data_IF_428239594999
#
_entry.id   IF_428239594999
#
_cell.length_a   1.000
_cell.length_b   1.000
_cell.length_c   1.000
_cell.angle_alpha   90.00
_cell.angle_beta   90.00
_cell.angle_gamma   90.00
#
_symmetry.space_group_name_H-M   'P 1'
#
loop_
_entity.id
_entity.type
_entity.pdbx_description
1 polymer ?
#
# COMPACT_ATOMS: atom_id res chain seq x y z
N UNK A 1 -5.09 -70.99 -20.70
CA UNK A 1 -4.63 -69.29 -20.91
C UNK A 1 -5.44 -68.62 -20.06
N UNK A 2 -5.20 -67.80 -19.21
CA UNK A 2 -5.76 -67.29 -18.47
C UNK A 2 -5.77 -65.93 -18.26
N UNK A 3 -6.65 -64.98 -18.53
CA UNK A 3 -6.84 -63.88 -19.56
C UNK A 3 -6.19 -62.78 -17.81
N UNK A 4 -4.65 -62.05 -18.44
CA UNK A 4 -4.52 -61.03 -17.53
C UNK A 4 -5.17 -59.85 -17.51
N UNK A 5 -6.03 -60.07 -16.46
CA UNK A 5 -6.85 -58.33 -16.48
C UNK A 5 -6.21 -57.48 -16.41
N UNK A 6 -6.04 -56.39 -16.65
CA UNK A 6 -5.32 -55.18 -17.30
C UNK A 6 -5.68 -54.47 -15.91
N UNK A 7 -4.83 -54.08 -15.01
CA UNK A 7 -5.53 -53.30 -14.11
C UNK A 7 -5.84 -52.01 -14.75
N UNK A 8 -6.91 -51.35 -13.93
CA UNK A 8 -6.87 -49.69 -14.59
C UNK A 8 -5.73 -48.88 -14.01
N UNK A 9 -5.60 -48.03 -15.12
CA UNK A 9 -4.01 -47.04 -14.67
C UNK A 9 -4.12 -46.39 -13.62
N UNK A 10 -3.36 -46.49 -12.62
CA UNK A 10 -2.92 -46.09 -11.30
C UNK A 10 -3.25 -44.24 -11.74
N UNK A 11 -4.43 -43.51 -11.13
CA UNK A 11 -4.34 -41.63 -11.57
C UNK A 11 -3.13 -41.16 -9.88
N UNK A 12 -2.24 -40.50 -10.37
CA UNK A 12 -1.19 -40.00 -9.87
C UNK A 12 -1.94 -38.75 -9.04
N UNK A 13 -1.36 -38.83 -7.83
CA UNK A 13 -1.99 -37.69 -6.79
C UNK A 13 -1.55 -36.53 -6.56
N UNK A 14 -2.09 -35.37 -7.42
CA UNK A 14 -1.27 -33.61 -7.37
C UNK A 14 -1.03 -33.58 -6.20
N UNK A 15 -1.12 -33.94 -5.11
CA UNK A 15 -0.68 -33.16 -3.71
C UNK A 15 0.99 -33.87 -3.28
N UNK A 16 0.72 -35.29 -3.08
CA UNK A 16 1.20 -36.08 -2.38
C UNK A 16 2.13 -37.06 -3.85
N UNK A 17 2.06 -36.79 -4.82
CA UNK A 17 2.83 -37.39 -5.65
C UNK A 17 4.41 -36.32 -6.37
N UNK A 18 5.19 -36.39 -5.22
CA UNK A 18 6.78 -35.89 -5.54
C UNK A 18 7.57 -35.60 -6.41
N UNK A 19 8.00 -35.08 -7.15
CA UNK A 19 8.95 -34.85 -8.31
C UNK A 19 10.13 -34.82 -7.95
N UNK A 20 11.17 -35.81 -8.02
CA UNK A 20 12.54 -35.72 -7.12
C UNK A 20 13.82 -35.29 -8.06
N UNK A 21 14.58 -34.35 -7.63
CA UNK A 21 15.66 -34.09 -8.66
C UNK A 21 17.39 -34.41 -7.81
N UNK A 22 17.98 -34.69 -8.91
CA UNK A 22 19.15 -34.79 -8.41
C UNK A 22 20.21 -33.69 -8.47
N UNK A 23 20.89 -33.54 -7.46
CA UNK A 23 22.35 -32.34 -7.82
C UNK A 23 23.83 -33.35 -6.98
N UNK A 24 24.22 -32.82 -7.91
CA UNK A 24 25.84 -32.81 -7.10
C UNK A 24 26.42 -31.59 -7.01
N UNK A 25 27.21 -31.46 -5.95
CA UNK A 25 27.75 -31.01 -4.99
C UNK A 25 29.37 -31.62 -4.63
N UNK A 26 30.18 -31.03 -4.88
CA UNK A 26 31.33 -31.75 -4.74
C UNK A 26 31.44 -32.93 -5.06
N UNK A 27 31.75 -34.48 -4.48
CA UNK A 27 31.80 -35.64 -4.81
C UNK A 27 30.78 -36.03 -4.02
N UNK A 28 29.61 -35.73 -4.04
CA UNK A 28 28.25 -36.55 -3.37
C UNK A 28 26.92 -35.85 -4.08
N UNK A 29 26.09 -36.82 -4.27
CA UNK A 29 24.67 -36.36 -4.81
C UNK A 29 23.88 -36.36 -4.15
N UNK A 30 22.93 -35.68 -4.44
CA UNK A 30 21.65 -35.43 -3.24
C UNK A 30 20.25 -35.57 -4.25
N UNK A 31 19.63 -36.53 -3.95
CA UNK A 31 18.05 -36.76 -4.39
C UNK A 31 17.61 -36.01 -3.18
N UNK A 32 16.68 -34.78 -3.67
CA UNK A 32 15.61 -34.46 -2.74
C UNK A 32 14.50 -34.17 -3.50
N UNK A 33 13.23 -33.57 -3.03
CA UNK A 33 12.01 -33.66 -3.29
C UNK A 33 11.91 -31.77 -4.29
N UNK A 34 11.63 -31.79 -5.83
CA UNK A 34 11.94 -30.50 -6.41
C UNK A 34 11.28 -29.23 -6.07
N UNK A 35 9.74 -29.90 -5.71
CA UNK A 35 9.04 -28.52 -5.59
C UNK A 35 9.51 -27.29 -4.42
N UNK A 36 10.30 -27.36 -3.37
CA UNK A 36 10.54 -26.35 -2.58
C UNK A 36 12.04 -25.94 -3.40
N UNK A 37 12.21 -26.19 -4.48
CA UNK A 37 13.54 -25.15 -5.13
C UNK A 37 12.86 -24.60 -6.20
N UNK A 38 11.95 -25.16 -6.68
CA UNK A 38 10.53 -24.25 -7.65
C UNK A 38 10.06 -23.17 -7.19
N UNK A 39 9.31 -23.60 -5.86
CA UNK A 39 8.72 -23.00 -5.40
C UNK A 39 8.91 -21.93 -4.68
N UNK A 40 10.20 -21.59 -3.76
CA UNK A 40 11.11 -20.68 -3.09
C UNK A 40 12.08 -19.72 -4.20
N UNK A 41 12.03 -20.46 -4.97
CA UNK A 41 13.40 -19.59 -5.98
C UNK A 41 13.50 -19.94 -7.15
N UNK A 42 12.19 -18.65 -8.04
CA UNK A 42 12.28 -19.05 -9.40
C UNK A 42 13.46 -19.11 -9.98
N UNK A 43 14.32 -17.93 -9.62
CA UNK A 43 15.62 -17.69 -10.14
C UNK A 43 16.37 -19.01 -9.87
N UNK A 44 16.76 -19.74 -9.11
CA UNK A 44 17.40 -21.06 -8.73
C UNK A 44 16.41 -22.15 -10.00
N UNK A 45 15.20 -22.88 -9.94
CA UNK A 45 15.23 -23.07 -10.70
C UNK A 45 15.16 -23.04 -12.67
N UNK A 46 14.83 -21.48 -12.61
CA UNK A 46 15.47 -21.35 -14.42
C UNK A 46 16.92 -21.27 -14.30
N UNK A 47 17.56 -21.03 -13.63
CA UNK A 47 18.84 -21.23 -14.13
C UNK A 47 20.14 -22.69 -13.84
N UNK A 48 18.75 -23.63 -13.33
CA UNK A 48 19.15 -25.01 -13.26
C UNK A 48 18.36 -26.01 -14.09
N UNK A 49 17.36 -25.40 -15.02
CA UNK A 49 16.87 -25.76 -16.08
C UNK A 49 15.57 -26.72 -15.18
N UNK A 50 15.44 -26.13 -13.97
CA UNK A 50 14.29 -27.54 -13.25
C UNK A 50 12.67 -26.89 -13.84
N UNK A 51 12.40 -27.46 -15.32
CA UNK A 51 11.04 -27.06 -15.70
C UNK A 51 10.40 -28.56 -15.15
N UNK A 52 9.25 -27.86 -15.05
CA UNK A 52 7.71 -28.81 -14.50
C UNK A 52 7.76 -30.19 -15.25
N UNK A 53 8.28 -30.36 -16.33
CA UNK A 53 7.68 -31.18 -17.41
C UNK A 53 8.70 -32.26 -18.02
N UNK A 54 9.87 -32.35 -17.51
CA UNK A 54 11.03 -33.20 -17.29
C UNK A 54 10.29 -34.44 -16.26
N UNK A 55 9.57 -34.98 -16.95
CA UNK A 55 9.34 -36.63 -16.07
C UNK A 55 10.26 -37.09 -16.10
N UNK A 56 10.94 -37.72 -14.82
CA UNK A 56 11.67 -38.54 -14.49
C UNK A 56 12.15 -39.70 -15.95
N UNK A 57 12.46 -40.24 -16.89
CA UNK A 57 12.56 -41.70 -17.09
C UNK A 57 12.12 -42.34 -16.40
N UNK A 58 11.42 -43.64 -15.95
CA UNK A 58 11.09 -44.85 -15.47
C UNK A 58 11.75 -45.74 -15.13
N UNK A 59 13.26 -45.50 -15.85
CA UNK A 59 14.37 -46.46 -15.55
C UNK A 59 15.36 -45.63 -14.24
N UNK A 60 14.84 -45.03 -13.44
CA UNK A 60 15.49 -43.82 -12.19
C UNK A 60 15.89 -45.10 -10.89
N UNK A 61 15.72 -46.38 -11.05
CA UNK A 61 15.96 -47.59 -10.33
C UNK A 61 17.24 -48.17 -10.75
N UNK A 62 17.76 -47.82 -11.49
CA UNK A 62 19.10 -48.58 -12.17
C UNK A 62 19.90 -47.51 -11.40
N UNK A 63 20.94 -48.68 -10.32
CA UNK A 63 21.94 -48.08 -10.03
C UNK A 63 23.05 -47.81 -10.62
N UNK A 64 23.00 -47.82 -12.59
CA UNK A 64 24.19 -47.63 -13.09
C UNK A 64 24.44 -45.71 -13.67
N UNK A 65 25.39 -45.25 -13.07
CA UNK A 65 25.93 -44.09 -12.42
C UNK A 65 24.97 -42.79 -11.82
N UNK A 66 25.19 -42.60 -10.77
CA UNK A 66 24.71 -41.66 -9.97
C UNK A 66 24.70 -40.18 -10.27
N UNK A 67 25.71 -40.08 -11.23
CA UNK A 67 25.74 -38.87 -12.00
C UNK A 67 24.75 -38.33 -13.12
N UNK A 68 24.28 -39.37 -13.70
CA UNK A 68 23.32 -39.79 -14.74
C UNK A 68 22.44 -38.47 -14.48
N UNK A 69 22.02 -37.82 -15.05
CA UNK A 69 20.96 -36.59 -14.56
C UNK A 69 21.31 -35.63 -13.61
N UNK A 70 22.45 -35.79 -12.71
CA UNK A 70 22.30 -34.77 -11.82
C UNK A 70 22.93 -33.27 -11.79
N UNK A 71 22.28 -32.58 -11.57
CA UNK A 71 22.30 -30.79 -11.74
C UNK A 71 23.67 -30.59 -10.87
N UNK A 72 24.73 -29.90 -11.56
CA UNK A 72 26.12 -29.47 -10.92
C UNK A 72 25.67 -28.68 -9.57
N UNK A 73 26.35 -28.43 -8.80
CA UNK A 73 26.29 -27.09 -7.89
C UNK A 73 27.64 -26.77 -7.36
N UNK A 74 28.31 -24.91 -7.75
CA UNK A 74 29.53 -24.89 -7.03
C UNK A 74 28.98 -24.55 -5.77
N UNK A 75 29.53 -25.66 -5.01
CA UNK A 75 29.41 -25.53 -3.24
C UNK A 75 30.30 -26.72 -3.06
N UNK A 76 30.50 -26.80 -1.55
CA UNK A 76 30.80 -28.40 -0.87
C UNK A 76 29.81 -28.93 -0.69
N UNK A 77 30.16 -30.28 -0.12
CA UNK A 77 28.93 -31.04 -0.08
C UNK A 77 28.63 -30.88 1.15
N UNK A 78 28.92 -30.26 2.18
CA UNK A 78 28.92 -29.79 3.52
C UNK A 78 27.87 -28.30 3.45
N UNK A 79 28.04 -27.62 2.97
CA UNK A 79 27.49 -26.39 2.41
C UNK A 79 26.51 -26.77 2.34
N UNK A 80 26.03 -27.29 0.96
CA UNK A 80 24.78 -28.08 0.78
C UNK A 80 23.95 -28.93 1.63
N UNK A 81 24.45 -29.53 2.30
CA UNK A 81 23.98 -30.43 3.43
C UNK A 81 22.95 -29.61 4.27
N UNK A 82 24.35 -28.25 4.84
CA UNK A 82 23.45 -27.38 5.72
C UNK A 82 22.25 -26.72 5.35
N UNK A 83 22.27 -26.42 4.18
CA UNK A 83 21.36 -25.76 3.64
C UNK A 83 19.70 -26.46 3.21
N UNK A 84 20.24 -28.13 2.74
CA UNK A 84 19.47 -29.10 2.81
C UNK A 84 18.38 -29.32 4.08
N UNK A 85 19.34 -29.25 5.35
CA UNK A 85 18.61 -29.53 6.77
C UNK A 85 17.85 -28.24 6.71
N UNK A 86 17.74 -27.09 6.51
CA UNK A 86 17.06 -25.55 6.87
C UNK A 86 16.20 -26.03 5.64
N UNK A 87 16.56 -26.44 4.48
CA UNK A 87 14.78 -26.65 3.45
C UNK A 87 13.73 -27.42 3.72
N UNK A 88 15.09 -28.40 3.93
CA UNK A 88 13.85 -30.06 4.73
C UNK A 88 13.97 -30.61 5.80
N UNK A 89 13.82 -29.67 6.98
CA UNK A 89 14.01 -30.38 8.60
C UNK A 89 13.42 -31.90 8.31
N UNK A 90 14.16 -32.67 9.08
CA UNK A 90 13.97 -33.73 9.65
C UNK A 90 13.01 -34.11 10.75
N UNK A 91 12.86 -33.13 11.31
CA UNK A 91 12.28 -33.16 13.09
C UNK A 91 10.80 -32.57 12.88
N UNK A 92 9.71 -33.65 12.96
CA UNK A 92 8.33 -32.67 12.77
C UNK A 92 8.02 -32.13 13.67
N UNK A 93 8.86 -31.90 14.73
CA UNK A 93 8.34 -31.01 15.74
C UNK A 93 9.84 -30.26 16.26
N UNK A 94 9.75 -29.02 16.80
CA UNK A 94 10.73 -28.45 17.70
C UNK A 94 11.25 -27.42 16.91
N UNK A 95 12.15 -26.69 17.00
CA UNK A 95 12.60 -25.25 16.92
C UNK A 95 13.84 -26.08 15.51
N UNK A 96 14.05 -25.29 14.43
CA UNK A 96 15.26 -25.76 13.54
C UNK A 96 16.75 -25.81 14.38
N UNK A 97 17.38 -26.53 14.72
CA UNK A 97 19.18 -26.71 15.40
C UNK A 97 19.16 -26.35 14.10
N UNK A 98 20.46 -25.25 14.10
CA UNK A 98 21.57 -25.39 13.46
C UNK A 98 22.42 -24.30 14.26
N UNK A 99 24.05 -24.80 14.41
CA UNK A 99 25.14 -23.38 14.97
C UNK A 99 25.09 -22.01 14.06
N UNK A 100 25.51 -21.21 14.72
CA UNK A 100 25.94 -19.81 14.15
C UNK A 100 26.62 -19.55 12.73
N UNK A 101 27.51 -20.63 12.68
CA UNK A 101 28.07 -21.11 11.29
C UNK A 101 27.30 -21.58 10.18
N UNK A 102 26.66 -22.26 10.77
CA UNK A 102 25.75 -23.12 9.91
C UNK A 102 24.33 -22.07 9.45
N UNK A 103 24.30 -21.70 10.33
CA UNK A 103 23.51 -20.45 9.98
C UNK A 103 23.89 -19.11 8.88
N UNK A 104 25.31 -18.95 8.95
CA UNK A 104 25.78 -17.82 8.04
C UNK A 104 25.78 -18.69 6.38
N UNK A 105 26.10 -20.15 6.65
CA UNK A 105 25.84 -21.28 5.22
C UNK A 105 24.38 -20.45 4.51
N UNK A 106 23.74 -20.89 5.38
CA UNK A 106 22.17 -20.82 4.85
C UNK A 106 22.24 -19.74 4.34
N UNK A 107 22.48 -18.02 5.25
CA UNK A 107 22.17 -16.80 4.79
C UNK A 107 23.03 -17.09 3.18
N UNK A 108 24.51 -17.15 3.23
CA UNK A 108 25.22 -17.18 1.84
C UNK A 108 24.55 -18.06 0.72
N UNK A 109 23.97 -19.17 0.92
CA UNK A 109 23.53 -20.24 0.10
C UNK A 109 22.10 -19.45 -0.94
N UNK A 110 21.06 -19.10 0.68
CA UNK A 110 20.06 -18.41 0.28
C UNK A 110 19.66 -17.21 -0.50
N UNK A 111 20.93 -16.45 -0.17
CA UNK A 111 21.51 -15.66 -1.01
C UNK A 111 21.68 -15.60 -2.09
N UNK A 112 22.87 -16.11 -2.42
CA UNK A 112 23.18 -16.62 -4.03
C UNK A 112 21.99 -17.05 -4.65
N UNK A 113 21.30 -17.93 -4.22
CA UNK A 113 19.95 -18.40 -4.43
C UNK A 113 18.89 -17.64 -4.59
N UNK A 114 18.63 -16.84 -4.13
CA UNK A 114 17.38 -15.90 -3.73
C UNK A 114 16.24 -16.66 -3.32
N UNK A 115 16.56 -17.69 -2.24
CA UNK A 115 15.36 -17.87 -1.56
C UNK A 115 15.49 -17.23 -0.30
N UNK A 116 14.38 -16.22 -0.79
CA UNK A 116 14.06 -14.78 -0.12
C UNK A 116 13.45 -15.49 1.26
N UNK A 117 12.65 -16.70 1.60
CA UNK A 117 12.26 -16.89 2.74
C UNK A 117 12.96 -17.49 3.72
N UNK A 118 14.32 -18.53 3.31
CA UNK A 118 14.91 -19.06 4.06
C UNK A 118 15.83 -18.03 4.43
N UNK A 119 16.34 -16.62 3.45
CA UNK A 119 17.27 -15.66 3.91
C UNK A 119 17.08 -14.94 5.25
N UNK A 120 15.66 -14.31 5.03
CA UNK A 120 14.75 -13.59 6.15
C UNK A 120 15.16 -14.50 7.15
N UNK A 121 14.47 -15.73 7.29
CA UNK A 121 14.59 -16.58 8.27
C UNK A 121 16.31 -16.34 9.31
N UNK A 122 17.49 -16.72 8.00
CA UNK A 122 18.69 -16.94 8.36
C UNK A 122 18.62 -15.44 9.26
N UNK A 123 18.54 -14.08 8.46
CA UNK A 123 18.78 -13.09 9.44
C UNK A 123 18.06 -12.64 10.74
N UNK A 124 16.59 -13.52 10.53
CA UNK A 124 16.05 -13.55 12.48
C UNK A 124 16.89 -13.95 12.82
N UNK A 125 18.01 -15.53 12.68
CA UNK A 125 18.02 -16.11 13.45
C UNK A 125 19.43 -15.54 14.04
N UNK A 126 19.91 -15.01 13.10
CA UNK A 126 21.33 -14.06 13.24
C UNK A 126 21.62 -12.84 13.72
N UNK A 127 20.52 -11.99 13.56
CA UNK A 127 20.29 -10.76 13.98
C UNK A 127 20.68 -10.35 15.85
N UNK A 128 19.83 -11.51 16.51
CA UNK A 128 20.32 -11.06 17.61
C UNK A 128 22.07 -11.63 18.18
N UNK A 129 22.54 -12.32 17.39
CA UNK A 129 23.79 -12.81 17.97
C UNK A 129 24.98 -11.92 16.87
N UNK A 130 24.09 -11.56 16.09
CA UNK A 130 25.41 -10.48 15.44
C UNK A 130 25.86 -9.33 16.22
N UNK A 131 25.18 -8.97 17.70
CA UNK A 131 25.37 -7.77 18.05
C UNK A 131 26.10 -8.37 19.34
N UNK A 132 26.58 -9.52 19.57
CA UNK A 132 27.29 -10.23 20.52
C UNK A 132 27.98 -11.35 20.38
N UNK A 133 28.58 -11.52 19.32
CA UNK A 133 29.62 -12.70 19.07
C UNK A 133 30.48 -11.87 17.75
N UNK A 134 29.82 -10.53 16.74
CA UNK A 134 30.75 -10.39 15.81
C UNK A 134 31.47 -9.11 16.33
N UNK A 135 33.01 -9.06 16.11
CA UNK A 135 33.81 -7.90 15.72
C UNK A 135 32.85 -6.64 14.97
N UNK A 136 32.62 -5.12 15.62
CA UNK A 136 32.43 -4.79 14.51
C UNK A 136 32.59 -4.57 13.27
N UNK A 137 34.01 -5.08 12.77
CA UNK A 137 33.74 -5.01 11.37
C UNK A 137 33.54 -5.66 10.70
N UNK A 138 33.55 -7.15 10.91
CA UNK A 138 33.12 -8.33 10.14
C UNK A 138 31.27 -7.83 10.10
N UNK A 139 31.05 -7.42 11.01
CA UNK A 139 29.18 -7.25 10.92
C UNK A 139 29.12 -5.85 9.90
N UNK A 140 30.35 -4.93 9.70
CA UNK A 140 30.24 -3.95 8.67
C UNK A 140 30.46 -5.11 7.29
N UNK A 141 31.29 -5.93 7.23
CA UNK A 141 31.40 -6.75 5.88
C UNK A 141 30.31 -7.42 5.41
N UNK A 142 29.32 -8.08 6.60
CA UNK A 142 28.61 -8.93 6.38
C UNK A 142 27.05 -8.28 5.86
N UNK A 143 27.11 -6.89 6.58
CA UNK A 143 26.02 -6.00 6.12
C UNK A 143 26.27 -5.63 4.85
N UNK A 144 27.39 -5.67 4.07
CA UNK A 144 27.64 -5.30 2.86
C UNK A 144 27.07 -6.48 1.93
N UNK A 145 28.19 -7.48 2.84
CA UNK A 145 27.89 -8.82 1.75
C UNK A 145 26.93 -9.43 1.24
N UNK A 146 25.84 -9.38 2.42
CA UNK A 146 24.51 -9.62 2.22
C UNK A 146 23.24 -9.00 2.01
N UNK A 147 24.38 -7.55 1.97
CA UNK A 147 23.05 -6.60 1.83
C UNK A 147 21.68 -6.25 2.68
N UNK A 148 22.24 -6.34 4.21
CA UNK A 148 21.69 -6.17 5.33
C UNK A 148 21.56 -4.48 5.38
N UNK A 149 21.44 -3.78 5.71
CA UNK A 149 21.29 -2.15 5.84
C UNK A 149 21.37 -1.91 7.35
N UNK A 150 20.43 -3.01 8.42
CA UNK A 150 20.25 -2.86 9.83
C UNK A 150 21.72 -3.24 10.35
N UNK A 151 22.52 -4.22 9.58
CA UNK A 151 23.82 -4.60 10.35
C UNK A 151 24.68 -3.82 9.88
N UNK A 152 25.06 -3.48 8.71
CA UNK A 152 25.69 -1.91 8.33
C UNK A 152 25.95 -0.81 9.57
N UNK A 153 24.59 -0.68 9.32
CA UNK A 153 24.15 0.37 10.32
C UNK A 153 25.11 0.27 11.74
N UNK A 154 24.65 -0.84 11.83
CA UNK A 154 24.45 -1.32 13.47
C UNK A 154 26.24 -1.23 13.80
N UNK A 155 26.71 -1.77 12.92
CA UNK A 155 28.24 -2.08 12.77
C UNK A 155 28.73 -0.64 12.88
N UNK A 156 28.61 0.27 11.99
CA UNK A 156 29.03 1.64 12.19
C UNK A 156 28.67 1.99 12.99
N UNK A 157 27.63 1.99 13.63
CA UNK A 157 27.30 2.73 14.89
C UNK A 157 27.92 2.48 16.36
N UNK A 158 28.01 1.07 16.42
CA UNK A 158 29.10 0.33 17.67
C UNK A 158 30.10 0.93 17.43
N UNK A 159 31.36 1.42 16.26
CA UNK A 159 32.60 1.89 15.79
C UNK A 159 32.55 3.14 16.41
N UNK A 160 31.14 4.12 16.05
CA UNK A 160 31.55 5.77 16.68
C UNK A 160 31.27 5.21 17.84
N UNK A 161 30.20 4.64 18.48
CA UNK A 161 30.00 4.98 20.23
C UNK A 161 31.06 3.92 20.84
N UNK A 162 31.88 3.28 20.54
CA UNK A 162 32.64 2.18 21.70
C UNK A 162 33.58 3.22 22.09
N UNK A 163 34.31 3.03 23.22
CA UNK A 163 35.31 3.91 23.61
C UNK A 163 36.76 3.58 22.93
N UNK A 164 37.28 2.44 22.88
CA UNK A 164 38.48 2.17 21.95
C UNK A 164 38.84 3.07 20.59
N UNK A 165 39.87 3.53 20.07
CA UNK A 165 39.44 4.27 18.68
C UNK A 165 39.76 2.92 17.82
N UNK A 166 39.36 3.48 16.82
CA UNK A 166 39.51 2.76 15.22
C UNK A 166 41.34 2.39 15.45
N UNK A 167 41.72 0.89 15.22
CA UNK A 167 43.21 0.65 14.98
C UNK A 167 43.52 1.02 14.17
N UNK A 168 44.74 0.91 13.89
CA UNK A 168 45.44 0.48 12.54
C UNK A 168 45.10 -0.74 11.15
N UNK A 169 45.08 -1.78 12.10
CA UNK A 169 44.49 -3.08 11.39
C UNK A 169 42.61 -3.13 10.69
N UNK A 170 41.97 -2.39 12.26
CA UNK A 170 40.56 -1.93 11.92
C UNK A 170 40.69 -1.55 10.84
N UNK A 171 41.44 -0.04 10.35
CA UNK A 171 41.28 0.83 9.31
C UNK A 171 41.53 0.35 7.93
N UNK A 172 42.67 -0.62 7.73
CA UNK A 172 43.16 -1.41 6.83
C UNK A 172 41.61 -2.38 6.13
N UNK A 173 41.25 -3.02 6.94
CA UNK A 173 39.90 -3.96 7.12
C UNK A 173 38.63 -3.23 6.16
N UNK A 174 38.47 -2.03 6.74
CA UNK A 174 37.61 -1.37 6.78
C UNK A 174 37.56 -0.25 5.37
N UNK A 175 38.56 -0.02 4.94
CA UNK A 175 39.15 0.25 4.03
C UNK A 175 39.57 2.26 4.89
N UNK A 176 40.44 2.89 4.53
CA UNK A 176 41.19 3.91 5.04
C UNK A 176 39.91 5.42 4.98
N UNK A 177 39.67 5.54 3.35
CA UNK A 177 38.55 6.30 3.82
C UNK A 177 37.02 6.56 4.14
N UNK A 178 36.88 4.95 4.29
CA UNK A 178 35.82 4.60 5.51
C UNK A 178 36.10 4.58 7.00
N UNK A 179 37.32 4.70 7.59
CA UNK A 179 37.75 4.83 8.61
C UNK A 179 38.04 6.19 8.56
N UNK A 180 38.09 7.23 8.11
CA UNK A 180 38.63 8.39 8.12
C UNK A 180 37.05 9.23 8.32
N UNK A 181 36.39 8.67 7.46
CA UNK A 181 34.89 9.41 7.94
C UNK A 181 34.24 8.60 9.50
N UNK A 182 34.78 7.39 9.96
CA UNK A 182 33.65 7.07 10.87
C UNK A 182 34.81 8.20 12.11
N UNK A 183 35.93 8.21 12.53
CA UNK A 183 37.13 8.75 12.99
C UNK A 183 36.35 10.45 12.91
N UNK A 184 36.04 10.99 11.70
CA UNK A 184 35.35 12.23 12.03
C UNK A 184 33.71 12.23 12.54
N UNK A 185 32.65 11.64 12.19
CA UNK A 185 31.66 10.96 13.13
C UNK A 185 32.00 10.84 14.34
N UNK A 186 33.01 9.94 15.16
CA UNK A 186 33.25 9.75 16.30
C UNK A 186 33.42 10.90 17.11
N UNK A 187 34.61 12.06 17.10
CA UNK A 187 34.49 13.49 17.13
C UNK A 187 33.44 14.16 17.30
N UNK A 188 32.84 14.44 16.27
CA UNK A 188 31.13 14.63 15.86
C UNK A 188 30.08 14.16 17.33
N UNK A 189 30.23 12.98 17.53
CA UNK A 189 29.41 12.29 18.44
C UNK A 189 30.12 12.51 19.99
N UNK A 190 31.47 12.51 20.23
CA UNK A 190 32.04 12.99 21.48
C UNK A 190 31.69 13.98 21.66
N UNK A 191 31.75 15.23 20.75
CA UNK A 191 31.42 16.47 21.21
C UNK A 191 30.21 16.74 21.65
N UNK A 192 29.35 15.99 21.00
CA UNK A 192 27.91 15.84 21.06
C UNK A 192 27.60 15.54 22.95
N UNK A 193 28.01 14.50 23.49
CA UNK A 193 27.93 13.60 24.90
C UNK A 193 28.69 14.38 25.40
N UNK A 194 29.72 15.50 24.99
CA UNK A 194 30.12 16.54 26.03
C UNK A 194 29.50 17.19 26.16
N UNK A 195 28.55 17.73 25.24
CA UNK A 195 27.82 19.32 25.31
C UNK A 195 27.20 18.87 25.94
N UNK A 196 25.96 17.63 25.97
CA UNK A 196 24.87 17.52 26.50
C UNK A 196 25.36 17.29 28.61
N UNK A 197 26.22 17.23 28.64
CA UNK A 197 26.85 17.57 29.88
C UNK A 197 26.83 19.26 30.43
N UNK A 198 26.64 19.91 29.67
CA UNK A 198 26.30 21.29 29.90
C UNK A 198 24.74 22.04 29.99
N UNK A 199 23.93 21.62 30.80
CA UNK A 199 22.83 21.90 31.06
C UNK A 199 22.25 23.27 30.42
N UNK A 200 23.43 24.41 30.62
CA UNK A 200 22.55 25.66 29.96
C UNK A 200 22.36 25.74 28.15
N UNK A 201 22.63 24.80 27.67
CA UNK A 201 22.36 24.93 26.06
C UNK A 201 21.70 23.21 25.82
N UNK A 202 20.33 23.73 25.63
CA UNK A 202 19.60 22.24 24.73
C UNK A 202 20.42 21.31 23.88
N UNK A 203 21.17 20.97 23.30
CA UNK A 203 21.71 20.28 22.40
C UNK A 203 20.92 20.47 21.36
N UNK A 204 20.78 20.96 20.17
CA UNK A 204 20.16 20.26 19.06
C UNK A 204 20.32 18.80 18.76
N UNK A 205 19.13 17.96 18.50
CA UNK A 205 18.77 16.70 18.45
C UNK A 205 20.02 16.07 17.22
N UNK A 206 21.49 15.55 17.64
CA UNK A 206 21.88 14.97 16.74
C UNK A 206 21.86 13.70 16.60
N UNK A 207 21.28 13.23 15.50
CA UNK A 207 20.86 11.98 14.68
C UNK A 207 22.29 11.32 14.41
N UNK A 208 22.96 10.55 14.91
CA UNK A 208 24.14 9.55 14.52
C UNK A 208 23.64 8.69 12.96
N UNK A 209 22.30 8.30 13.52
CA UNK A 209 21.89 6.95 12.17
C UNK A 209 21.77 8.27 10.88
N UNK A 210 21.64 9.46 11.01
CA UNK A 210 21.11 10.20 9.91
C UNK A 210 22.37 11.00 9.55
N UNK A 211 23.40 11.10 10.17
CA UNK A 211 24.64 10.95 9.90
C UNK A 211 25.53 9.90 9.04
N UNK A 212 25.31 8.96 9.77
CA UNK A 212 25.75 7.66 9.51
C UNK A 212 25.54 7.61 7.86
N UNK A 213 24.55 7.58 7.32
CA UNK A 213 23.29 6.91 6.23
C UNK A 213 23.72 8.44 5.80
N UNK A 214 23.82 9.36 5.86
CA UNK A 214 24.77 10.48 4.80
C UNK A 214 26.37 10.49 4.49
N UNK A 215 26.94 10.10 5.65
CA UNK A 215 28.12 9.73 5.15
C UNK A 215 28.72 8.73 4.15
N UNK A 216 27.90 8.00 4.46
CA UNK A 216 28.02 6.70 3.48
C UNK A 216 27.12 6.12 2.71
N UNK A 217 26.25 7.63 2.21
CA UNK A 217 24.96 7.00 1.07
C UNK A 217 25.22 6.26 0.48
N UNK A 218 26.56 6.55 -0.62
CA UNK A 218 26.82 5.21 -1.69
C UNK A 218 26.84 3.79 -1.33
N UNK A 219 26.87 3.65 -0.30
CA UNK A 219 26.26 2.21 0.55
C UNK A 219 25.10 1.29 0.89
N UNK A 220 24.22 2.72 1.51
CA UNK A 220 22.98 2.62 1.89
C UNK A 220 22.51 2.25 0.56
N UNK A 221 22.31 3.31 -0.32
CA UNK A 221 21.86 3.32 -1.77
C UNK A 221 22.19 1.74 -2.02
N UNK A 222 23.40 1.06 -2.72
CA UNK A 222 23.94 0.00 -2.96
C UNK A 222 22.95 -0.90 -2.63
N UNK A 223 23.02 -0.91 -0.98
CA UNK A 223 21.67 -2.02 -0.49
C UNK A 223 20.45 -1.59 -0.69
N UNK A 224 20.28 -0.38 -0.78
CA UNK A 224 18.50 -0.15 -0.86
C UNK A 224 18.29 -0.43 -3.00
N UNK A 225 18.85 -0.29 -3.98
CA UNK A 225 18.54 -0.95 -5.21
C UNK A 225 19.00 -2.35 -5.03
N UNK A 226 19.10 -3.01 -4.28
CA UNK A 226 19.31 -4.74 -4.02
C UNK A 226 18.08 -5.29 -3.32
N UNK A 227 17.50 -4.10 -2.08
CA UNK A 227 16.34 -4.57 -1.67
C UNK A 227 15.53 -5.58 -2.32
N UNK A 228 14.81 -4.99 -3.38
CA UNK A 228 13.63 -5.49 -4.05
C UNK A 228 13.79 -6.90 -4.80
N UNK A 229 15.29 -7.31 -5.18
CA UNK A 229 15.82 -8.81 -4.71
C UNK A 229 15.40 -9.86 -4.02
N UNK A 230 15.07 -9.58 -2.85
CA UNK A 230 14.99 -10.02 -1.96
C UNK A 230 13.52 -10.38 -1.04
N UNK A 231 12.35 -9.54 -1.69
CA UNK A 231 11.35 -9.31 -1.29
C UNK A 231 10.61 -11.13 -1.29
N UNK A 232 9.98 -11.52 -0.57
CA UNK A 232 9.23 -13.02 -0.37
C UNK A 232 8.45 -13.06 -1.57
N UNK A 233 7.98 -14.51 -1.87
CA UNK A 233 6.44 -14.75 -2.78
C UNK A 233 5.53 -13.71 -1.67
N UNK A 234 5.07 -14.10 -0.64
CA UNK A 234 4.36 -13.75 0.25
C UNK A 234 4.25 -12.02 0.38
N UNK A 235 5.43 -11.40 0.68
CA UNK A 235 5.28 -9.95 0.66
C UNK A 235 5.56 -9.26 -0.70
N UNK A 236 5.93 -10.22 -1.81
CA UNK A 236 5.17 -9.57 -3.18
C UNK A 236 3.49 -9.35 -3.23
N UNK A 237 3.14 -10.61 -3.27
CA UNK A 237 1.89 -10.85 -3.26
C UNK A 237 0.79 -9.52 -2.58
N UNK A 238 1.39 -9.09 -1.10
CA UNK A 238 0.84 -8.27 -0.28
C UNK A 238 1.07 -6.97 -0.91
N UNK A 239 1.91 -6.51 -1.60
CA UNK A 239 2.08 -5.01 -2.09
C UNK A 239 1.89 -5.11 -3.32
N UNK A 240 0.97 -6.72 -4.17
CA UNK A 240 0.33 -6.16 -5.38
C UNK A 240 -1.28 -5.89 -4.65
N UNK A 241 -1.61 -6.95 -3.83
CA UNK A 241 -2.82 -6.67 -3.42
C UNK A 241 -3.34 -5.25 -2.85
N UNK A 242 -2.36 -4.91 -2.34
CA UNK A 242 -2.13 -3.47 -1.75
C UNK A 242 -2.27 -2.42 -2.57
N UNK A 243 -1.74 -2.75 -3.74
CA UNK A 243 -1.89 -2.00 -4.93
C UNK A 243 -3.45 -1.78 -5.67
N UNK A 244 -3.96 -3.31 -6.05
CA UNK A 244 -4.72 -3.77 -6.87
C UNK A 244 -6.41 -2.95 -5.85
N UNK A 245 -5.76 -2.98 -4.36
CA UNK A 245 -7.19 -2.41 -3.43
C UNK A 245 -6.83 -0.73 -3.24
N UNK A 246 -5.73 0.20 -3.61
CA UNK A 246 -5.84 1.36 -3.70
C UNK A 246 -6.31 2.30 -5.19
N UNK A 247 -5.91 1.27 -6.27
CA UNK A 247 -6.38 1.43 -7.41
C UNK A 247 -8.18 1.26 -8.08
N UNK A 248 -8.64 0.17 -6.95
CA UNK A 248 -9.84 0.17 -7.22
C UNK A 248 -10.36 1.43 -5.95
N UNK A 249 -10.12 1.77 -4.93
CA UNK A 249 -10.51 2.83 -3.95
C UNK A 249 -10.47 4.23 -4.94
N UNK A 250 -9.43 4.81 -5.73
CA UNK A 250 -9.29 5.67 -6.50
C UNK A 250 -9.89 5.60 -7.82
N UNK A 251 -10.60 4.25 -8.51
CA UNK A 251 -11.29 4.38 -9.13
C UNK A 251 -12.52 4.85 -8.66
N UNK A 252 -13.13 3.71 -7.46
CA UNK A 252 -14.34 4.40 -6.33
C UNK A 252 -14.51 5.87 -6.55
N UNK A 253 -13.44 6.68 -5.75
CA UNK A 253 -13.48 7.84 -5.63
C UNK A 253 -13.67 8.97 -6.95
N UNK A 254 -12.96 8.53 -8.47
CA UNK A 254 -13.26 9.49 -9.25
C UNK A 254 -14.29 9.28 -9.84
N UNK A 255 -15.12 8.16 -9.86
CA UNK A 255 -16.37 7.28 -10.13
C UNK A 255 -17.80 8.27 -9.73
N UNK A 256 -17.27 7.91 -7.55
CA UNK A 256 -18.34 9.41 -7.24
C UNK A 256 -17.72 10.99 -7.44
N UNK A 257 -17.06 11.36 -7.59
CA UNK A 257 -16.42 12.62 -7.98
C UNK A 257 -17.52 12.75 -9.54
N UNK A 258 -17.53 12.02 -9.99
CA UNK A 258 -18.07 12.79 -11.61
C UNK A 258 -19.60 12.51 -11.63
N UNK A 259 -19.89 11.49 -10.16
CA UNK A 259 -21.56 11.17 -10.06
C UNK A 259 -21.90 12.83 -8.95
N UNK A 260 -21.21 13.25 -8.61
CA UNK A 260 -21.07 14.27 -7.47
C UNK A 260 -21.37 15.62 -8.44
N UNK A 261 -20.36 16.00 -9.50
CA UNK A 261 -20.61 16.67 -10.36
C UNK A 261 -21.71 17.30 -11.35
N UNK A 262 -22.02 15.89 -11.72
CA UNK A 262 -23.33 15.11 -12.48
C UNK A 262 -24.28 15.47 -12.08
N UNK A 263 -24.79 15.54 -10.90
CA UNK A 263 -25.78 15.63 -10.16
C UNK A 263 -25.89 17.75 -9.28
N UNK A 264 -24.66 17.75 -9.31
CA UNK A 264 -24.53 19.54 -8.95
C UNK A 264 -25.12 19.77 -10.65
N UNK A 265 -24.71 19.42 -11.65
CA UNK A 265 -24.96 19.85 -13.22
C UNK A 265 -26.45 20.09 -12.86
N UNK A 266 -26.91 18.65 -12.68
CA UNK A 266 -28.60 19.18 -12.63
C UNK A 266 -29.11 19.80 -11.96
N UNK A 267 -28.67 20.13 -10.44
CA UNK A 267 -29.59 20.55 -9.97
C UNK A 267 -29.29 22.20 -10.34
N UNK A 268 -28.06 23.00 -10.95
CA UNK A 268 -27.69 24.05 -11.98
C UNK A 268 -28.89 24.37 -12.64
N UNK A 269 -28.80 23.00 -13.59
CA UNK A 269 -29.78 22.98 -14.95
C UNK A 269 -31.27 23.36 -14.29
N UNK A 270 -31.38 22.59 -13.43
CA UNK A 270 -32.77 22.72 -12.50
C UNK A 270 -33.47 24.03 -11.79
N UNK A 271 -32.35 24.51 -11.54
CA UNK A 271 -32.53 26.28 -10.76
C UNK A 271 -32.63 27.09 -12.15
N UNK A 272 -31.76 27.04 -13.33
CA UNK A 272 -31.87 28.01 -14.47
C UNK A 272 -33.17 27.86 -14.77
N UNK A 273 -33.32 26.60 -15.09
CA UNK A 273 -35.71 26.25 -15.60
C UNK A 273 -36.23 26.91 -14.91
N UNK A 274 -36.19 26.80 -13.58
CA UNK A 274 -36.86 27.76 -12.48
C UNK A 274 -37.08 28.95 -12.41
N UNK A 275 -35.87 29.40 -12.59
CA UNK A 275 -35.65 31.11 -12.99
C UNK A 275 -35.99 31.97 -13.89
N UNK A 276 -36.10 30.88 -15.20
CA UNK A 276 -36.47 31.53 -16.40
C UNK A 276 -38.11 31.45 -16.46
N UNK A 277 -38.70 30.49 -15.65
CA UNK A 277 -39.79 30.34 -15.77
C UNK A 277 -40.55 31.26 -14.68
N UNK A 278 -39.84 31.53 -13.83
CA UNK A 278 -39.84 32.75 -12.90
C UNK A 278 -40.28 34.14 -13.40
N UNK A 279 -39.28 34.22 -14.02
CA UNK A 279 -38.89 35.36 -15.27
C UNK A 279 -39.93 35.62 -16.41
N UNK A 280 -40.50 34.33 -17.16
CA UNK A 280 -41.34 34.50 -18.00
C UNK A 280 -42.99 34.80 -16.87
N UNK A 281 -43.11 34.25 -15.89
CA UNK A 281 -44.24 34.64 -14.80
C UNK A 281 -44.08 35.66 -14.46
N UNK A 282 -43.01 36.58 -14.33
CA UNK A 282 -43.01 37.87 -13.42
C UNK A 282 -43.39 38.99 -15.02
N UNK A 283 -42.83 39.06 -16.23
CA UNK A 283 -43.32 39.50 -17.31
C UNK A 283 -45.02 39.43 -17.88
N UNK A 284 -45.49 38.23 -17.77
CA UNK A 284 -46.91 37.89 -18.21
C UNK A 284 -47.55 38.33 -16.97
N UNK A 285 -46.93 38.93 -15.09
CA UNK A 285 -48.30 39.59 -14.56
C UNK A 285 -47.89 41.47 -14.95
N UNK A 286 -46.51 41.75 -15.37
CA UNK A 286 -46.63 42.79 -15.79
C UNK A 286 -47.26 43.00 -17.38
N UNK A 287 -47.58 42.30 -17.85
CA UNK A 287 -48.40 42.39 -19.35
C UNK A 287 -49.91 42.50 -18.44
N UNK A 288 -50.31 41.87 -17.71
CA UNK A 288 -52.13 41.86 -17.59
C UNK A 288 -52.20 43.14 -16.56
N UNK A 289 -50.79 43.50 -16.12
CA UNK A 289 -50.83 44.78 -15.40
C UNK A 289 -51.08 45.63 -15.86
N UNK A 290 -50.25 46.29 -17.43
CA UNK A 290 -50.13 47.24 -18.44
C UNK A 290 -52.12 46.57 -18.91
N UNK A 291 -52.40 45.84 -19.44
CA UNK A 291 -53.79 45.82 -19.75
C UNK A 291 -54.75 46.38 -18.81
N UNK A 292 -54.95 45.96 -17.59
CA UNK A 292 -55.54 46.35 -16.74
C UNK A 292 -55.61 48.10 -16.74
N UNK A 293 -54.30 48.28 -16.46
CA UNK A 293 -54.56 49.83 -16.39
C UNK A 293 -55.10 50.86 -17.97
N UNK A 294 -54.72 49.28 -18.86
CA UNK A 294 -55.28 50.46 -19.96
C UNK A 294 -57.22 50.24 -20.00
N UNK A 295 -57.40 49.29 -19.55
CA UNK A 295 -59.08 48.84 -19.19
C UNK A 295 -59.39 49.79 -18.26
N UNK A 296 -58.88 50.51 -17.19
CA UNK A 296 -58.98 51.46 -16.51
C UNK A 296 -59.30 52.44 -16.79
N UNK A 297 -57.72 52.41 -17.35
CA UNK A 297 -58.55 54.40 -18.58
C UNK A 297 -59.33 54.54 -19.23
N UNK A 298 -60.07 53.17 -20.05
CA UNK A 298 -61.56 53.08 -20.62
C UNK A 298 -62.38 53.48 -20.18
N UNK A 299 -62.08 52.80 -18.86
CA UNK A 299 -63.49 53.12 -18.01
C UNK A 299 -64.02 54.27 -17.28
N UNK A 300 -62.27 54.96 -16.97
CA UNK A 300 -62.57 56.35 -16.45
C UNK A 300 -62.96 57.34 -17.59
N UNK A 301 -62.43 56.76 -19.06
CA UNK A 301 -63.59 57.37 -20.54
C UNK A 301 -65.03 57.40 -20.49
N UNK A 302 -65.48 56.09 -19.82
CA UNK A 302 -66.92 56.27 -20.30
C UNK A 302 -67.52 56.70 -19.33
N UNK A 303 -66.59 56.39 -18.00
CA UNK A 303 -67.61 57.61 -17.20
C UNK A 303 -67.38 59.10 -16.99
N UNK A 304 -66.67 59.51 -18.05
CA UNK A 304 -66.82 60.84 -18.69
C UNK A 304 -67.62 60.81 -19.75
N UNK A 305 -68.30 59.61 -20.45
CA UNK A 305 -68.97 59.95 -21.10
C UNK A 305 -70.29 59.55 -20.26
N UNK A 306 -70.56 59.12 -19.11
CA UNK A 306 -71.83 58.88 -18.38
C UNK A 306 -72.51 59.99 -17.94
N UNK A 307 -71.27 60.56 -17.51
CA UNK A 307 -71.12 62.34 -16.74
C UNK A 307 -71.87 63.28 -17.62
N UNK A 308 -71.66 63.27 -19.18
CA UNK A 308 -71.62 63.86 -20.36
C UNK A 308 -73.18 63.54 -20.27
N UNK A 309 -73.92 62.46 -20.19
CA UNK A 309 -75.19 61.69 -20.49
C UNK A 309 -76.06 62.24 -18.98
N UNK A 310 -75.54 62.10 -17.66
CA UNK A 310 -76.09 62.72 -16.81
C UNK A 310 -75.92 64.32 -16.84
N UNK A 311 -75.16 65.17 -17.17
CA UNK A 311 -75.69 66.73 -17.38
C UNK A 311 -76.39 67.11 -18.46
N UNK A 312 -77.05 65.35 -19.24
CA UNK A 312 -78.52 66.12 -20.04
C UNK A 312 -79.70 65.38 -19.36
N UNK A 313 -79.56 64.66 -18.31
CA UNK A 313 -80.74 64.41 -17.73
C UNK A 313 -81.30 64.89 -16.47
N UNK A 314 -79.78 65.63 -15.94
CA UNK A 314 -79.98 66.36 -14.34
C UNK A 314 -80.61 68.48 -14.61
N UNK A 315 -82.26 68.44 -15.88
CA UNK A 315 -82.45 69.85 -15.78
C UNK A 315 -84.34 69.14 -15.26
N UNK A 316 -84.12 68.02 -14.81
CA UNK A 316 -85.45 67.41 -14.24
C UNK A 316 -85.22 66.47 -12.80
N UNK A 317 -84.97 66.95 -11.95
CA UNK A 317 -86.17 66.90 -10.55
C UNK A 317 -85.28 66.70 -9.44
N UNK A 318 -84.96 67.93 -9.21
CA UNK A 318 -84.98 68.72 -7.79
C UNK A 318 -86.21 67.54 -6.69
N UNK A 319 -85.98 66.83 -6.31
CA UNK A 319 -86.32 66.67 -4.52
C UNK A 319 -86.04 65.93 -3.78
N UNK A 320 -85.15 65.63 -2.51
CA UNK A 320 -85.58 65.17 -1.05
C UNK A 320 -85.14 63.87 -0.98
N UNK A 321 -83.71 63.84 -0.14
CA UNK A 321 -83.82 64.01 1.39
C UNK A 321 -83.61 62.69 1.66
N UNK A 322 -82.61 62.52 2.54
CA UNK A 322 -82.91 61.73 3.89
C UNK A 322 -81.70 61.00 4.62
N UNK A 323 -80.31 61.29 4.64
CA UNK A 323 -79.52 60.47 5.85
C UNK A 323 -79.78 60.43 6.97
N UNK A 324 -79.06 59.79 8.20
CA UNK A 324 -77.54 58.79 8.05
C UNK A 324 -77.76 57.89 9.15
N UNK A 325 -76.16 56.74 8.99
CA UNK A 325 -75.84 56.64 9.96
C UNK A 325 -75.96 55.15 10.70
N UNK A 326 -75.45 54.24 11.28
CA UNK A 326 -73.47 54.09 11.29
C UNK A 326 -73.56 52.79 11.75
N UNK A 327 -71.99 52.23 11.73
CA UNK A 327 -71.30 51.22 12.76
C UNK A 327 -71.65 49.72 12.21
N UNK A 328 -70.50 48.80 11.87
CA UNK A 328 -69.43 48.80 12.03
C UNK A 328 -68.75 47.44 12.37
N UNK A 329 -67.54 47.19 12.23
CA UNK A 329 -66.95 45.95 12.24
C UNK A 329 -67.11 44.46 11.77
N UNK A 330 -65.93 43.82 11.13
CA UNK A 330 -65.34 42.58 11.76
C UNK A 330 -65.78 41.65 11.39
N UNK A 331 -64.97 40.82 10.89
CA UNK A 331 -65.02 39.27 10.53
C UNK A 331 -63.00 38.63 10.30
N UNK A 332 -62.67 38.49 11.32
CA UNK A 332 -61.72 37.20 11.61
C UNK A 332 -62.23 35.66 11.84
N UNK A 333 -61.91 35.25 10.69
CA UNK A 333 -61.80 33.15 10.92
C UNK A 333 -60.42 32.41 10.83
N UNK A 334 -60.06 32.53 11.74
CA UNK A 334 -58.62 31.87 12.14
C UNK A 334 -59.13 30.22 12.00
N UNK A 335 -59.08 29.58 11.24
CA UNK A 335 -59.50 28.04 11.50
C UNK A 335 -58.15 26.94 11.54
N UNK A 336 -57.64 26.88 12.95
CA UNK A 336 -56.58 26.06 13.01
C UNK A 336 -57.28 24.31 12.57
N UNK A 337 -56.45 23.86 12.19
CA UNK A 337 -57.04 22.50 12.29
C UNK A 337 -55.07 21.85 13.05
N UNK A 338 -55.00 20.82 13.82
CA UNK A 338 -54.17 19.65 14.64
C UNK A 338 -54.10 18.65 14.09
N UNK A 339 -53.11 17.82 14.24
CA UNK A 339 -52.96 16.46 14.79
C UNK A 339 -52.22 15.30 13.55
N UNK A 340 -50.92 15.17 14.04
CA UNK A 340 -50.97 13.28 13.50
C UNK A 340 -49.73 13.18 13.45
N UNK A 341 -48.87 13.51 13.91
CA UNK A 341 -48.22 12.03 15.27
C UNK A 341 -48.40 10.56 14.68
N UNK A 342 -46.81 10.33 14.65
CA UNK A 342 -46.36 8.63 14.15
C UNK A 342 -45.91 8.35 12.83
N UNK A 343 -44.36 8.35 12.47
CA UNK A 343 -43.54 7.40 13.27
C UNK A 343 -41.87 6.94 12.69
N UNK A 344 -41.03 7.21 13.30
CA UNK A 344 -40.18 5.94 13.50
C UNK A 344 -40.02 4.80 12.75
N UNK A 345 -39.33 5.02 11.89
CA UNK A 345 -38.29 3.94 12.29
C UNK A 345 -36.64 4.62 11.40
#
# INVERSE_FOLDING_TARGET
MANIASSPPFVLDEEYYWELVKFSAENHVFRVPKHRFVADSESFATAHGLDFNSLASEDDFSAENPLLDAVPLDVTAHEFHVFLKALYPKQLQGELTLSTDEWFIVLKLSTKWLFNNLRKLAIEKLSPLAGVYSINIEQIHLGEEFNVEAWLLSGYRQLVKRDPPITIEEAEKLGWQNAIKLCALREGWTKHIRSESNWRSAPEPYDLNADLKSAFSEKFEAIREAQPLYITTEERLAIQQERELAEKEAKDAAERMTQEERTLAEREADRARLELAAAAGRARVEEIAKELEEHKLLLEALDCDMSIADTLLDETSNRQSGSPSLDEESDLRIGKVKKGKKGKK
#
